data_IF_118471877939
#
_entry.id   IF_118471877939
#
_cell.length_a   1.000
_cell.length_b   1.000
_cell.length_c   1.000
_cell.angle_alpha   90.00
_cell.angle_beta   90.00
_cell.angle_gamma   90.00
#
_symmetry.space_group_name_H-M   'P 1'
#
loop_
_entity.id
_entity.type
_entity.pdbx_description
1 polymer ?
#
# COMPACT_ATOMS: atom_id res chain seq x y z
N UNK A 1 -2.34 -1.27 17.09
CA UNK A 1 -1.19 -1.52 17.52
C UNK A 1 -0.11 -2.29 16.06
N UNK A 2 0.09 -1.43 15.36
CA UNK A 2 1.29 -1.56 14.28
C UNK A 2 2.16 -2.71 13.96
N UNK A 3 1.81 -3.57 13.13
CA UNK A 3 3.04 -4.71 13.36
C UNK A 3 3.41 -4.60 11.87
N UNK A 4 4.95 -4.45 12.25
CA UNK A 4 5.84 -4.15 10.89
C UNK A 4 6.37 -5.09 10.14
N UNK A 5 5.98 -5.20 9.20
CA UNK A 5 6.49 -6.64 8.27
C UNK A 5 7.44 -6.29 7.39
N UNK A 6 8.52 -6.80 7.37
CA UNK A 6 9.84 -6.45 6.19
C UNK A 6 10.07 -7.58 5.69
N UNK A 7 10.08 -7.52 4.00
CA UNK A 7 10.09 -8.17 3.09
C UNK A 7 11.49 -7.90 1.84
N UNK A 8 12.51 -9.16 2.73
CA UNK A 8 13.56 -8.84 2.05
C UNK A 8 13.81 -9.91 1.04
N UNK A 9 14.67 -9.39 -0.02
CA UNK A 9 15.05 -10.43 -1.48
C UNK A 9 14.02 -10.14 -2.28
N UNK A 10 12.84 -9.26 -2.36
CA UNK A 10 11.94 -8.73 -3.73
C UNK A 10 12.31 -8.93 -4.63
N UNK A 11 11.96 -9.85 -5.73
CA UNK A 11 12.26 -9.47 -7.54
C UNK A 11 11.69 -8.37 -8.07
N UNK A 12 12.78 -7.10 -8.66
CA UNK A 12 12.58 -6.04 -8.84
C UNK A 12 11.28 -6.01 -9.86
N UNK A 13 11.17 -7.52 -10.72
CA UNK A 13 9.51 -7.49 -11.77
C UNK A 13 8.40 -7.57 -10.64
N UNK A 14 8.07 -8.34 -9.15
CA UNK A 14 7.17 -8.01 -8.71
C UNK A 14 7.46 -6.86 -8.10
N UNK A 15 8.02 -6.25 -7.31
CA UNK A 15 7.99 -4.50 -7.19
C UNK A 15 7.67 -3.74 -7.91
N UNK A 16 7.75 -3.43 -9.43
CA UNK A 16 7.02 -3.31 -10.53
C UNK A 16 5.66 -3.55 -10.64
N UNK A 17 5.91 -4.76 -10.58
CA UNK A 17 4.44 -4.90 -11.06
C UNK A 17 3.23 -4.37 -9.21
N UNK A 18 3.70 -4.28 -8.02
CA UNK A 18 2.86 -3.96 -7.35
C UNK A 18 2.67 -2.87 -7.57
N UNK A 19 3.66 -1.91 -8.17
CA UNK A 19 3.65 -0.56 -8.20
C UNK A 19 2.29 0.13 -9.12
N UNK A 20 2.41 -0.93 -10.54
CA UNK A 20 1.32 -0.85 -11.30
C UNK A 20 -0.07 -0.91 -10.46
N UNK A 21 0.19 -1.90 -10.24
CA UNK A 21 -1.25 -2.07 -9.47
C UNK A 21 -1.82 -1.56 -8.37
N UNK A 22 -0.75 -0.65 -7.55
CA UNK A 22 -0.91 0.40 -6.90
C UNK A 22 -1.64 1.26 -7.82
N UNK A 23 -1.07 1.83 -8.61
CA UNK A 23 -1.15 3.33 -9.62
C UNK A 23 -2.64 2.61 -10.06
N UNK A 24 -3.55 1.69 -10.76
CA UNK A 24 -4.19 1.64 -11.34
C UNK A 24 -5.53 1.22 -10.09
N UNK A 25 -5.39 0.97 -8.69
CA UNK A 25 -6.51 1.00 -7.83
C UNK A 25 -6.61 2.68 -6.83
N UNK A 26 -5.12 3.52 -7.32
CA UNK A 26 -5.29 4.47 -6.74
C UNK A 26 -4.82 4.51 -5.26
N UNK A 27 -4.04 3.75 -4.95
CA UNK A 27 -3.91 3.83 -3.36
C UNK A 27 -2.12 3.67 -3.21
N UNK A 28 -1.16 3.43 -1.73
CA UNK A 28 0.32 3.52 -2.37
C UNK A 28 0.57 2.55 -1.89
N UNK A 29 1.76 1.77 -2.35
CA UNK A 29 2.45 0.47 -2.65
C UNK A 29 1.98 -0.41 -0.97
N UNK A 30 1.99 0.22 0.12
CA UNK A 30 1.44 -0.37 1.60
C UNK A 30 0.55 -1.05 1.46
N UNK A 31 -0.46 0.04 1.44
CA UNK A 31 -1.69 -0.21 0.99
C UNK A 31 -2.65 -1.18 -0.16
N UNK A 32 -1.65 -1.64 -1.10
CA UNK A 32 -1.51 -2.06 -2.21
C UNK A 32 -1.32 -3.56 -1.25
N UNK A 33 0.35 -3.81 -0.79
CA UNK A 33 0.51 -4.91 -0.53
C UNK A 33 -0.13 -5.36 0.97
N UNK A 34 -0.77 -4.91 1.52
CA UNK A 34 -1.66 -4.65 2.73
C UNK A 34 -2.90 -5.63 2.54
N UNK A 35 -3.83 -4.94 1.44
CA UNK A 35 -4.74 -5.57 0.66
C UNK A 35 -4.41 -6.93 0.02
N UNK A 36 -3.43 -7.41 -1.02
CA UNK A 36 -2.75 -8.54 -1.60
C UNK A 36 -3.29 -9.34 -0.44
N UNK A 37 -2.15 -9.11 0.60
CA UNK A 37 -1.95 -10.47 1.71
C UNK A 37 -3.40 -10.46 2.44
N UNK A 38 -3.94 -9.78 3.01
CA UNK A 38 -5.49 -10.11 3.48
C UNK A 38 -6.34 -11.08 2.61
N UNK A 39 -6.71 -10.61 1.23
CA UNK A 39 -7.56 -11.31 0.28
C UNK A 39 -6.49 -12.95 0.06
N UNK A 40 -5.26 -12.98 -0.26
CA UNK A 40 -4.56 -13.85 0.11
C UNK A 40 -4.86 -15.29 1.28
N UNK A 41 -4.97 -14.27 2.38
CA UNK A 41 -5.08 -15.25 4.13
C UNK A 41 -6.56 -15.14 4.17
N UNK A 42 -7.46 -14.67 3.61
CA UNK A 42 -9.12 -15.10 2.90
C UNK A 42 -9.04 -16.40 1.83
N UNK A 43 -8.57 -16.16 1.12
CA UNK A 43 -8.42 -17.28 0.13
C UNK A 43 -8.22 -18.68 0.72
N UNK A 44 -6.86 -18.27 1.56
CA UNK A 44 -6.21 -19.89 2.10
C UNK A 44 -7.17 -19.94 3.33
N UNK A 45 -8.37 -19.40 4.28
CA UNK A 45 -9.24 -19.84 5.06
C UNK A 45 -8.79 -20.56 6.22
N UNK A 46 -7.95 -19.51 6.69
CA UNK A 46 -7.08 -19.44 8.00
C UNK A 46 -6.77 -18.62 8.61
N UNK A 47 -8.07 -17.53 8.92
CA UNK A 47 -8.00 -16.84 10.02
C UNK A 47 -9.04 -16.03 10.17
N UNK A 48 -10.32 -16.49 11.02
CA UNK A 48 -11.40 -15.97 11.36
C UNK A 48 -11.15 -14.43 12.26
N UNK A 49 -11.38 -13.62 11.99
CA UNK A 49 -11.25 -12.24 13.02
C UNK A 49 -9.88 -11.77 12.58
N UNK A 50 -9.91 -10.82 11.52
CA UNK A 50 -9.18 -9.09 11.38
C UNK A 50 -10.14 -8.60 11.26
N UNK A 51 -10.63 -8.15 12.37
CA UNK A 51 -11.39 -6.93 12.55
C UNK A 51 -10.85 -5.30 12.06
N UNK A 52 -11.21 -4.19 11.57
CA UNK A 52 -10.96 -2.85 11.12
C UNK A 52 -10.20 -2.67 12.16
N UNK A 53 -9.04 -1.66 10.96
CA UNK A 53 -9.12 -0.34 11.48
C UNK A 53 -7.93 0.53 11.19
N UNK A 54 -7.97 1.40 10.87
CA UNK A 54 -6.67 2.77 11.04
C UNK A 54 -5.91 2.73 9.58
N UNK A 55 -6.17 4.28 8.91
CA UNK A 55 -6.97 5.21 9.02
C UNK A 55 -6.63 5.92 7.99
N UNK A 56 -7.16 7.66 7.22
CA UNK A 56 -6.78 7.97 6.18
C UNK A 56 -5.57 8.56 6.83
N UNK A 57 -4.60 8.92 6.17
CA UNK A 57 -3.76 9.97 6.16
C UNK A 57 -2.88 10.24 4.72
N UNK A 58 -2.65 11.48 3.90
CA UNK A 58 -1.81 11.87 3.37
C UNK A 58 -1.99 11.31 1.71
N UNK A 59 -3.09 12.36 0.93
CA UNK A 59 -2.41 12.86 0.27
C UNK A 59 -2.00 14.25 0.48
N UNK A 60 -0.58 14.65 1.07
CA UNK A 60 -0.08 15.60 0.78
C UNK A 60 0.57 16.14 -0.42
N UNK A 61 -0.31 17.26 -1.13
CA UNK A 61 0.17 18.15 -2.29
C UNK A 61 1.64 18.38 -1.68
N UNK A 62 2.12 17.51 -2.57
CA UNK A 62 3.48 18.09 -3.46
C UNK A 62 3.05 18.88 -4.53
N UNK A 63 3.95 19.30 -4.73
CA UNK A 63 4.71 21.04 -4.52
C UNK A 63 4.34 22.17 -4.86
N UNK A 64 4.05 22.95 -4.63
CA UNK A 64 4.44 24.17 -4.84
C UNK A 64 5.70 24.70 -6.31
N UNK A 65 4.89 24.43 -7.07
CA UNK A 65 5.24 25.20 -8.48
C UNK A 65 4.47 26.19 -8.73
N UNK A 66 5.18 27.86 -8.47
CA UNK A 66 5.24 29.09 -9.37
C UNK A 66 4.43 30.06 -9.23
N UNK A 67 4.20 30.36 -7.71
CA UNK A 67 3.97 31.93 -6.95
C UNK A 67 5.00 32.78 -6.80
N UNK A 68 6.50 32.36 -7.11
CA UNK A 68 7.32 32.81 -6.95
C UNK A 68 8.33 33.27 -7.98
N UNK A 69 7.72 33.85 -9.43
CA UNK A 69 8.48 34.68 -10.06
C UNK A 69 7.76 36.05 -10.27
N UNK A 70 8.75 36.95 -9.25
CA UNK A 70 8.90 38.50 -9.51
C UNK A 70 9.50 38.88 -10.55
#
# INVERSE_FOLDING_TARGET
MMAMLTVRNLPDEIHRALRIQAAHNGRSMEAEVRAILSTAVEDKGSTQAIDEAEAHQQTETQEQDKQSCS
#
